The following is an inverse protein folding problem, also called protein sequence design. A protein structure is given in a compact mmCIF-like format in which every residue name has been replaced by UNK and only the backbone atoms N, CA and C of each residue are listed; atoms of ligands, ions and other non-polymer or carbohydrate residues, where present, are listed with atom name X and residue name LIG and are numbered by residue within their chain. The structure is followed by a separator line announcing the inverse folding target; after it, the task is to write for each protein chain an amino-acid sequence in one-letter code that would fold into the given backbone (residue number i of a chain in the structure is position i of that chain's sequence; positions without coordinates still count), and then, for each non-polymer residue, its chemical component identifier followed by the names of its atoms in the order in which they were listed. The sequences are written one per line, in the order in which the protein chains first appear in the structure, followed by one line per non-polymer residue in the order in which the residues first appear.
data_IF_939304209276
#
_entry.id   IF_939304209276
#
_cell.length_a   1.000
_cell.length_b   1.000
_cell.length_c   1.000
_cell.angle_alpha   90.00
_cell.angle_beta   90.00
_cell.angle_gamma   90.00
#
_symmetry.space_group_name_H-M   'P 1'
#
loop_
_entity.id
_entity.type
_entity.pdbx_description
1 polymer ?
#
# COMPACT_ATOMS: atom_id res chain seq x y z
N UNK A 1 -19.11 42.39 32.24
CA UNK A 1 -17.87 42.68 31.51
C UNK A 1 -17.62 41.37 30.34
N UNK A 2 -18.29 41.06 29.89
CA UNK A 2 -18.39 40.28 29.30
C UNK A 2 -18.56 40.44 27.26
N UNK A 3 -18.07 41.36 26.97
CA UNK A 3 -17.90 41.15 26.15
C UNK A 3 -16.45 40.44 24.94
N UNK A 4 -16.17 39.25 25.70
CA UNK A 4 -15.47 38.07 25.10
C UNK A 4 -15.59 38.49 23.09
N UNK A 5 -14.75 38.89 22.19
CA UNK A 5 -14.77 39.23 21.27
C UNK A 5 -15.17 38.15 20.37
N UNK A 6 -15.88 38.35 19.63
CA UNK A 6 -16.88 37.02 18.91
C UNK A 6 -15.73 36.81 17.85
N UNK A 7 -14.44 38.27 17.56
CA UNK A 7 -13.67 37.67 16.39
C UNK A 7 -12.31 36.84 16.65
N UNK A 8 -11.95 36.79 18.14
CA UNK A 8 -11.28 36.01 19.05
C UNK A 8 -11.72 34.17 18.93
N UNK A 9 -13.22 34.30 19.28
CA UNK A 9 -13.90 33.03 19.01
C UNK A 9 -13.84 32.46 17.50
N UNK A 10 -13.79 33.14 16.69
CA UNK A 10 -14.13 33.11 15.50
C UNK A 10 -12.11 32.53 14.67
N UNK A 11 -11.23 33.40 15.50
CA UNK A 11 -9.85 32.92 15.04
C UNK A 11 -9.61 31.35 15.28
N UNK A 12 -10.02 31.11 16.57
CA UNK A 12 -9.71 29.75 17.12
C UNK A 12 -10.83 28.42 16.40
N UNK A 13 -11.66 29.12 16.05
CA UNK A 13 -12.49 27.89 15.40
C UNK A 13 -11.55 28.05 13.95
N UNK A 14 -10.68 28.90 13.56
CA UNK A 14 -10.75 29.27 11.99
C UNK A 14 -9.17 28.02 12.08
N UNK A 15 -8.36 28.07 13.10
CA UNK A 15 -7.35 27.90 13.63
C UNK A 15 -7.24 26.11 13.53
N UNK A 16 -8.30 25.53 14.33
CA UNK A 16 -8.39 24.57 14.26
C UNK A 16 -8.69 23.16 13.09
N UNK A 17 -9.25 24.47 12.17
CA UNK A 17 -9.83 23.59 10.91
C UNK A 17 -8.74 23.62 10.03
N UNK A 18 -7.34 24.40 9.77
CA UNK A 18 -5.95 24.54 9.66
C UNK A 18 -5.56 23.33 9.83
N UNK A 19 -5.24 23.44 11.24
CA UNK A 19 -4.30 22.22 11.96
C UNK A 19 -5.30 21.02 11.60
N UNK A 20 -6.50 20.37 11.66
CA UNK A 20 -6.86 19.25 11.72
C UNK A 20 -6.96 18.51 10.08
N UNK A 21 -6.42 19.34 9.21
CA UNK A 21 -6.48 18.68 7.89
C UNK A 21 -5.10 17.81 7.30
N UNK A 22 -4.57 17.02 8.02
CA UNK A 22 -3.72 15.93 8.64
C UNK A 22 -3.87 14.97 7.59
N UNK A 23 -4.29 15.13 6.25
CA UNK A 23 -4.54 13.82 5.18
C UNK A 23 -3.39 13.41 5.13
N UNK A 24 -3.25 11.92 5.93
CA UNK A 24 -2.25 10.89 5.52
C UNK A 24 -2.98 10.08 4.57
N UNK A 25 -2.46 10.41 3.55
CA UNK A 25 -2.15 9.68 2.07
C UNK A 25 -1.67 7.99 2.35
N UNK A 26 -2.11 7.40 2.85
CA UNK A 26 -2.20 6.05 2.97
C UNK A 26 -1.78 5.58 1.53
N UNK A 27 -0.23 5.48 1.22
CA UNK A 27 0.71 5.16 0.38
C UNK A 27 0.27 3.47 0.92
N UNK A 28 -0.12 3.23 -0.12
CA UNK A 28 0.00 1.54 -0.31
C UNK A 28 0.81 1.12 -1.01
N UNK A 29 1.60 0.23 0.06
CA UNK A 29 2.70 -0.16 -0.51
C UNK A 29 1.99 -1.57 -0.95
N UNK A 30 2.88 -2.03 -2.27
CA UNK A 30 2.56 -3.66 -3.06
C UNK A 30 3.33 -4.44 -2.11
N UNK A 31 2.72 -5.50 -1.62
CA UNK A 31 2.89 -6.82 -1.00
C UNK A 31 4.28 -6.98 -1.50
N UNK A 32 4.91 -7.27 0.01
CA UNK A 32 6.71 -7.64 -0.68
C UNK A 32 7.05 -8.92 -1.29
N UNK A 33 5.69 -10.10 -1.46
CA UNK A 33 5.75 -11.20 -2.28
C UNK A 33 4.17 -10.83 -2.80
N UNK A 34 4.48 -10.28 -4.43
CA UNK A 34 2.99 -9.97 -5.19
C UNK A 34 3.04 -11.63 -5.28
N UNK A 35 1.56 -11.84 -5.54
CA UNK A 35 1.09 -12.93 -6.13
C UNK A 35 1.09 -13.62 -7.26
N UNK A 36 0.96 -14.31 -7.63
CA UNK A 36 1.29 -14.39 -9.56
C UNK A 36 0.07 -15.26 -9.56
N UNK A 37 -0.14 -15.54 -10.98
CA UNK A 37 -1.05 -16.85 -11.08
C UNK A 37 -0.63 -17.17 -13.22
N UNK A 38 -0.34 -18.49 -12.95
CA UNK A 38 -0.64 -18.63 -14.07
C UNK A 38 -1.17 -19.85 -14.63
N UNK A 39 -2.11 -19.22 -15.68
CA UNK A 39 -3.33 -19.78 -16.24
C UNK A 39 -2.93 -20.45 -17.83
N UNK A 40 -3.14 -21.80 -17.73
CA UNK A 40 -3.15 -22.18 -19.18
C UNK A 40 -3.84 -23.31 -19.31
N UNK A 41 -5.21 -23.15 -20.58
CA UNK A 41 -5.52 -24.32 -21.05
C UNK A 41 -4.97 -25.64 -21.54
N UNK A 42 -5.31 -26.41 -21.32
CA UNK A 42 -4.44 -27.93 -21.82
C UNK A 42 -5.99 -28.66 -22.33
N UNK A 43 -6.06 -28.80 -24.16
CA UNK A 43 -7.10 -29.33 -24.25
C UNK A 43 -8.80 -28.47 -23.88
N UNK A 44 -9.42 -29.37 -22.95
CA UNK A 44 -10.63 -28.92 -22.56
C UNK A 44 -10.56 -28.60 -21.09
N UNK A 45 -9.06 -28.96 -20.44
CA UNK A 45 -9.19 -28.94 -18.57
C UNK A 45 -8.00 -27.52 -18.84
N UNK A 46 -8.94 -26.63 -17.50
CA UNK A 46 -7.99 -25.36 -17.01
C UNK A 46 -6.89 -25.55 -15.95
N UNK A 47 -5.93 -25.48 -16.15
CA UNK A 47 -4.75 -25.57 -15.37
C UNK A 47 -4.85 -23.96 -14.43
N UNK A 48 -5.24 -23.84 -13.20
CA UNK A 48 -4.38 -22.42 -12.66
C UNK A 48 -3.96 -22.87 -11.76
N UNK A 49 -2.34 -22.23 -11.98
CA UNK A 49 -0.90 -22.23 -10.54
C UNK A 49 -0.94 -21.19 -9.90
N UNK A 50 -1.20 -21.04 -8.65
CA UNK A 50 -1.28 -19.69 -8.29
C UNK A 50 0.01 -20.09 -6.91
N UNK A 51 1.16 -19.12 -7.18
CA UNK A 51 1.93 -19.33 -6.75
C UNK A 51 2.52 -17.56 -6.29
N UNK A 52 3.42 -17.70 -5.04
CA UNK A 52 3.81 -16.49 -4.39
C UNK A 52 4.93 -16.31 -5.59
N UNK A 53 5.79 -14.95 -5.99
CA UNK A 53 7.30 -14.75 -6.39
C UNK A 53 7.56 -14.16 -5.10
N UNK A 54 8.55 -14.73 -4.37
CA UNK A 54 9.55 -14.59 -2.90
C UNK A 54 10.62 -13.49 -3.89
N UNK A 55 10.40 -12.71 -4.07
CA UNK A 55 11.99 -11.54 -4.24
C UNK A 55 13.19 -11.97 -4.42
N UNK A 56 14.02 -12.32 -4.98
CA UNK A 56 15.34 -13.08 -4.32
C UNK A 56 16.38 -12.18 -4.27
N UNK A 57 16.36 -11.76 -3.10
CA UNK A 57 16.97 -10.64 -2.23
C UNK A 57 17.96 -11.24 -2.59
N UNK A 58 19.03 -11.11 -2.99
CA UNK A 58 20.46 -11.95 -3.22
C UNK A 58 21.05 -12.97 -2.21
N UNK A 59 19.85 -13.92 -1.84
CA UNK A 59 20.04 -15.12 -1.77
C UNK A 59 20.25 -16.43 -2.92
N UNK A 60 20.75 -17.27 -2.67
CA UNK A 60 20.81 -18.65 -3.37
C UNK A 60 19.94 -19.27 -3.22
N UNK A 61 19.08 -19.54 -4.88
CA UNK A 61 17.71 -20.28 -4.98
C UNK A 61 18.41 -21.71 -5.55
N UNK A 62 17.68 -22.69 -4.91
CA UNK A 62 17.90 -24.02 -5.32
C UNK A 62 19.17 -24.36 -6.04
N UNK A 63 20.30 -24.10 -4.83
CA UNK A 63 21.54 -24.48 -4.86
C UNK A 63 22.52 -23.71 -5.76
N UNK A 64 21.90 -22.63 -6.81
CA UNK A 64 23.02 -22.20 -7.62
C UNK A 64 22.05 -21.81 -8.95
N UNK A 65 21.80 -20.75 -9.15
CA UNK A 65 21.22 -20.36 -10.69
C UNK A 65 22.55 -21.50 -11.74
N UNK A 66 21.42 -22.57 -12.39
CA UNK A 66 22.40 -23.39 -13.43
C UNK A 66 22.30 -22.37 -14.45
N UNK A 67 23.95 -22.29 -15.24
CA UNK A 67 23.87 -21.26 -16.11
C UNK A 67 23.73 -21.97 -17.25
N UNK A 68 22.92 -20.86 -18.09
CA UNK A 68 22.64 -21.20 -19.61
C UNK A 68 23.49 -21.61 -20.16
#
# INVERSE_FOLDING_TARGET
MNKLNNKFLLLCFLSVFVFGSINYAQLVLPQPSPSATAYQKIGTTDVTINYSKPGVKGRTIWGGLVPY
#
